data_IF_802859209904
#
_entry.id   IF_802859209904
#
_cell.length_a   1.000
_cell.length_b   1.000
_cell.length_c   1.000
_cell.angle_alpha   90.00
_cell.angle_beta   90.00
_cell.angle_gamma   90.00
#
_symmetry.space_group_name_H-M   'P 1'
#
loop_
_entity.id
_entity.type
_entity.pdbx_description
1 polymer ?
#
# COMPACT_ATOMS: atom_id res chain seq x y z
N UNK A 1 21.61 11.69 -1.51
CA UNK A 1 20.89 11.16 -0.95
C UNK A 1 20.71 11.62 0.88
N UNK A 2 19.60 10.95 1.36
CA UNK A 2 19.13 11.16 2.68
C UNK A 2 18.86 10.15 3.31
N UNK A 3 19.59 9.31 4.09
CA UNK A 3 19.74 8.32 4.72
C UNK A 3 18.69 8.76 6.12
N UNK A 4 17.80 8.15 6.88
CA UNK A 4 16.96 8.51 7.82
C UNK A 4 18.36 7.64 8.58
N UNK A 5 18.28 7.76 9.71
CA UNK A 5 19.16 6.53 10.98
C UNK A 5 17.91 5.71 12.14
N UNK A 6 16.80 6.30 11.76
CA UNK A 6 15.85 5.95 12.81
C UNK A 6 14.86 5.26 12.61
N UNK A 7 14.46 4.68 11.31
CA UNK A 7 14.19 2.96 11.23
C UNK A 7 14.51 2.45 11.50
N UNK A 8 14.35 1.27 12.66
CA UNK A 8 15.26 -0.16 12.83
C UNK A 8 14.39 -0.92 11.64
N UNK A 9 15.24 -1.80 11.08
CA UNK A 9 15.48 -2.50 9.98
C UNK A 9 14.08 -3.34 10.35
N UNK A 10 13.23 -4.12 9.27
CA UNK A 10 12.10 -4.59 9.80
C UNK A 10 13.10 -5.60 10.18
N UNK A 11 12.88 -6.66 10.94
CA UNK A 11 13.17 -7.79 10.97
C UNK A 11 12.25 -8.51 10.38
N UNK A 12 12.82 -8.74 9.36
CA UNK A 12 12.24 -9.75 7.92
C UNK A 12 12.10 -11.19 9.53
N UNK A 13 11.29 -11.85 10.25
CA UNK A 13 10.82 -12.60 11.00
C UNK A 13 11.95 -13.68 10.54
N UNK A 14 13.01 -13.91 10.82
CA UNK A 14 13.76 -15.23 10.61
C UNK A 14 13.23 -16.67 10.56
N UNK A 15 11.77 -16.78 11.01
CA UNK A 15 11.48 -18.18 10.96
C UNK A 15 10.36 -18.15 9.85
N UNK A 16 10.51 -18.35 8.90
CA UNK A 16 10.56 -19.37 7.68
C UNK A 16 11.27 -20.14 7.16
N UNK A 17 11.56 -21.62 8.10
CA UNK A 17 12.07 -22.92 7.09
C UNK A 17 12.07 -22.76 5.78
N UNK A 18 13.63 -22.65 5.20
CA UNK A 18 13.99 -22.71 3.97
C UNK A 18 13.72 -23.75 3.00
N UNK A 19 12.74 -24.48 2.44
CA UNK A 19 12.59 -25.48 1.60
C UNK A 19 10.96 -25.32 0.79
N UNK A 20 9.96 -24.92 0.85
CA UNK A 20 9.09 -24.67 0.32
C UNK A 20 8.13 -23.35 0.42
N UNK A 21 8.50 -22.08 1.09
CA UNK A 21 8.34 -20.83 1.00
C UNK A 21 8.67 -20.47 -0.40
N UNK A 22 9.92 -20.57 -0.58
CA UNK A 22 10.72 -19.20 -1.81
C UNK A 22 10.11 -19.45 -3.07
N UNK A 23 10.10 -21.34 -3.40
CA UNK A 23 9.60 -21.09 -4.80
C UNK A 23 8.04 -21.02 -5.07
N UNK A 24 7.09 -20.67 -4.13
CA UNK A 24 5.87 -20.01 -4.01
C UNK A 24 5.80 -18.71 -3.94
N UNK A 25 6.78 -17.57 -4.13
CA UNK A 25 6.46 -16.38 -4.16
C UNK A 25 6.94 -15.84 -5.63
N UNK A 26 7.94 -16.80 -5.84
CA UNK A 26 9.00 -16.94 -7.22
C UNK A 26 7.88 -17.13 -8.19
N UNK A 27 7.13 -18.05 -7.93
CA UNK A 27 5.75 -18.58 -8.97
C UNK A 27 4.56 -17.52 -8.89
N UNK A 28 4.43 -16.79 -8.28
CA UNK A 28 3.04 -15.75 -8.06
C UNK A 28 3.71 -14.74 -8.18
N UNK A 29 5.02 -14.15 -8.13
CA UNK A 29 5.78 -13.29 -9.01
C UNK A 29 6.04 -13.15 -10.48
N UNK A 30 6.36 -14.65 -11.19
CA UNK A 30 6.02 -14.80 -12.42
C UNK A 30 4.94 -15.15 -13.13
N UNK A 31 3.50 -15.73 -12.22
CA UNK A 31 2.35 -15.50 -13.07
C UNK A 31 2.47 -13.87 -13.39
N UNK A 32 2.29 -13.14 -12.07
CA UNK A 32 1.92 -11.50 -12.04
C UNK A 32 2.73 -10.91 -13.37
N UNK A 33 4.55 -11.29 -13.50
CA UNK A 33 5.13 -10.76 -14.68
C UNK A 33 4.48 -11.47 -16.19
N UNK A 34 3.64 -12.37 -15.74
CA UNK A 34 3.12 -13.00 -17.34
C UNK A 34 2.41 -11.51 -17.71
N UNK A 35 1.74 -11.43 -16.90
CA UNK A 35 0.55 -10.22 -17.30
C UNK A 35 1.87 -8.71 -17.97
N UNK A 36 1.95 -8.84 -19.13
CA UNK A 36 2.45 -7.38 -19.97
C UNK A 36 2.62 -5.77 -18.87
N UNK A 37 3.54 -5.96 -18.11
CA UNK A 37 3.44 -4.04 -17.40
C UNK A 37 3.13 -3.91 -15.85
N UNK A 38 3.78 -3.47 -15.65
CA UNK A 38 2.66 -2.77 -13.92
C UNK A 38 2.10 -1.73 -14.17
N UNK A 39 0.78 -1.43 -13.64
CA UNK A 39 -0.02 -0.71 -13.60
C UNK A 39 0.16 0.30 -12.34
N UNK A 40 0.85 1.14 -12.28
CA UNK A 40 0.98 2.12 -11.25
C UNK A 40 0.12 3.77 -10.81
N UNK A 41 -0.57 3.61 -9.71
CA UNK A 41 -1.53 4.80 -10.20
C UNK A 41 -1.15 6.07 -8.75
N UNK A 42 -1.03 6.89 -8.95
CA UNK A 42 -0.69 7.87 -7.50
C UNK A 42 -1.65 9.14 -7.61
N UNK A 43 -2.13 9.30 -6.45
CA UNK A 43 -3.40 10.45 -6.64
C UNK A 43 -2.88 11.06 -4.95
N UNK A 44 -2.87 12.36 -5.04
CA UNK A 44 -2.82 13.53 -3.65
C UNK A 44 -4.30 13.59 -3.57
N UNK A 45 -5.08 13.28 -2.10
CA UNK A 45 -6.28 12.67 -1.74
C UNK A 45 -6.95 13.94 -1.40
N UNK A 46 -5.72 14.65 -0.08
CA UNK A 46 -6.59 15.48 0.25
C UNK A 46 -7.43 15.01 1.34
N UNK A 47 -7.48 14.54 2.07
CA UNK A 47 -8.32 13.64 3.42
C UNK A 47 -8.95 12.58 2.55
N UNK A 48 -8.65 11.35 3.07
CA UNK A 48 -8.81 10.02 2.93
C UNK A 48 -9.99 9.53 2.83
N UNK A 49 -10.45 9.19 4.26
CA UNK A 49 -11.47 9.07 4.96
C UNK A 49 -12.75 9.48 4.24
N UNK A 50 -13.04 10.69 3.97
CA UNK A 50 -13.97 11.27 3.24
C UNK A 50 -14.18 10.65 1.49
N UNK A 51 -13.08 10.48 0.86
CA UNK A 51 -13.44 9.01 -0.32
C UNK A 51 -13.25 7.96 -0.36
N UNK A 52 -12.97 7.42 0.98
CA UNK A 52 -12.81 6.22 0.30
C UNK A 52 -13.58 5.14 -0.12
N UNK A 53 -14.86 5.58 0.37
CA UNK A 53 -15.98 4.70 -1.05
C UNK A 53 -15.95 5.58 -1.81
N UNK A 54 -15.40 6.14 -2.53
CA UNK A 54 -15.65 6.45 -4.27
C UNK A 54 -14.60 5.79 -4.26
N UNK A 55 -13.12 5.70 -3.80
CA UNK A 55 -12.26 5.30 -3.99
C UNK A 55 -12.49 3.78 -4.27
N UNK A 56 -13.14 3.24 -3.31
CA UNK A 56 -13.52 1.77 -3.80
C UNK A 56 -14.37 1.15 -5.02
N UNK A 57 -15.42 1.89 -5.13
CA UNK A 57 -15.97 2.14 -6.26
C UNK A 57 -15.36 2.16 -7.55
N UNK A 58 -14.47 3.39 -7.74
CA UNK A 58 -13.06 3.81 -8.47
C UNK A 58 -13.11 2.52 -9.23
N UNK A 59 -12.19 1.60 -8.08
CA UNK A 59 -11.33 0.45 -7.88
C UNK A 59 -11.80 -0.75 -8.37
N UNK A 60 -12.71 -0.76 -8.22
CA UNK A 60 -14.22 -1.79 -8.67
C UNK A 60 -14.65 -2.05 -10.31
N UNK A 61 -15.05 -0.67 -10.46
CA UNK A 61 -15.45 -0.33 -11.73
C UNK A 61 -14.47 -0.25 -12.98
N UNK A 62 -13.53 -0.27 -12.40
CA UNK A 62 -11.96 -0.11 -13.13
C UNK A 62 -11.52 -0.97 -13.83
N UNK A 63 -12.02 -1.24 -15.26
CA UNK A 63 -11.56 -2.42 -15.87
C UNK A 63 -10.06 -2.76 -16.11
N UNK A 64 -9.42 -1.69 -16.18
CA UNK A 64 -7.99 -2.26 -15.50
C UNK A 64 -7.79 -2.64 -14.29
N UNK A 65 -7.00 -3.70 -14.17
CA UNK A 65 -6.36 -3.64 -12.81
C UNK A 65 -5.56 -3.00 -12.56
N UNK A 66 -5.74 -2.09 -11.42
CA UNK A 66 -3.95 -1.71 -11.06
C UNK A 66 -3.53 -2.24 -10.00
N UNK A 67 -1.61 -2.14 -9.67
CA UNK A 67 -1.15 -2.98 -9.40
C UNK A 67 -0.74 -2.55 -7.97
N UNK A 68 -0.51 -0.94 -8.49
CA UNK A 68 0.03 -0.61 -6.92
C UNK A 68 -0.54 1.05 -7.14
N UNK A 69 -1.18 1.62 -5.97
CA UNK A 69 -1.74 2.66 -5.33
C UNK A 69 -1.19 3.25 -4.71
N UNK A 70 -0.75 4.94 -4.87
CA UNK A 70 -0.27 5.48 -4.07
C UNK A 70 -0.75 6.59 -3.78
N UNK A 71 -1.06 7.04 -2.50
CA UNK A 71 -2.22 8.42 -2.04
C UNK A 71 -1.24 9.10 -1.22
N UNK A 72 -1.16 10.13 -1.36
CA UNK A 72 -0.28 11.49 -0.60
C UNK A 72 -1.52 12.21 0.05
N UNK A 73 -1.46 12.82 1.09
CA UNK A 73 -2.33 13.72 1.89
C UNK A 73 -3.08 13.03 2.17
N UNK A 74 -3.54 11.98 2.69
CA UNK A 74 -4.60 11.16 3.38
C UNK A 74 -5.18 11.32 4.46
N UNK A 75 -4.56 12.31 4.95
CA UNK A 75 -4.98 13.16 6.41
C UNK A 75 -5.01 11.75 7.56
N UNK A 76 -4.90 10.78 7.37
CA UNK A 76 -4.93 9.63 8.38
C UNK A 76 -4.13 10.25 9.61
N UNK A 77 -4.59 8.87 10.82
CA UNK A 77 -4.01 9.45 12.35
C UNK A 77 -4.14 7.98 12.86
N UNK A 78 -3.49 8.41 13.95
CA UNK A 78 -3.51 6.52 14.98
C UNK A 78 -4.92 6.01 15.41
N UNK A 79 -5.76 7.21 15.59
CA UNK A 79 -7.32 7.36 15.98
C UNK A 79 -8.35 7.22 15.07
N UNK A 80 -7.68 6.58 13.39
CA UNK A 80 -8.46 6.28 12.37
C UNK A 80 -8.14 4.53 12.08
N UNK A 81 -8.73 3.56 12.38
CA UNK A 81 -8.45 2.33 12.26
C UNK A 81 -8.47 1.59 10.78
N UNK A 82 -7.80 0.75 10.59
CA UNK A 82 -6.94 0.70 9.44
C UNK A 82 -8.04 -0.60 8.62
N UNK A 83 -9.34 -1.05 8.86
CA UNK A 83 -10.33 -1.20 8.62
C UNK A 83 -11.71 -0.37 7.93
N UNK A 84 -11.53 0.52 8.73
CA UNK A 84 -11.88 1.91 7.68
C UNK A 84 -11.67 2.67 6.34
N UNK A 85 -10.57 2.28 6.20
CA UNK A 85 -9.48 2.56 4.95
C UNK A 85 -9.69 1.77 4.11
N UNK A 86 -9.64 -0.04 4.54
CA UNK A 86 -9.45 -0.92 4.06
C UNK A 86 -10.01 -0.92 2.54
N UNK A 87 -9.51 -1.43 1.61
CA UNK A 87 -9.90 -1.58 0.35
C UNK A 87 -9.69 -3.13 -0.38
N UNK A 88 -10.57 -4.02 -0.58
CA UNK A 88 -10.91 -5.42 -0.44
C UNK A 88 -9.71 -5.83 -2.17
N UNK A 89 -9.12 -6.89 -1.45
CA UNK A 89 -8.10 -7.24 -2.70
C UNK A 89 -6.82 -6.55 -2.91
N UNK A 90 -6.27 -5.32 -1.55
CA UNK A 90 -5.98 -5.14 -1.25
C UNK A 90 -4.60 -4.76 -0.51
N UNK A 91 -3.44 -5.14 -0.14
CA UNK A 91 -2.87 -5.09 0.96
C UNK A 91 -2.55 -3.09 0.95
N UNK A 92 -2.61 -2.98 2.27
CA UNK A 92 -2.17 -1.44 2.13
C UNK A 92 -0.85 -1.05 3.43
N UNK A 93 -0.09 -0.18 3.18
CA UNK A 93 0.90 0.59 4.32
C UNK A 93 0.73 1.74 4.96
N UNK A 94 0.88 2.26 5.63
CA UNK A 94 0.52 3.27 5.89
C UNK A 94 1.53 4.43 6.83
N UNK A 95 1.51 5.38 6.28
CA UNK A 95 3.04 6.39 7.42
C UNK A 95 2.18 7.64 7.82
N UNK A 96 1.68 7.57 8.86
CA UNK A 96 0.65 8.40 9.57
C UNK A 96 1.74 10.05 9.74
N UNK A 97 1.14 11.23 9.93
CA UNK A 97 1.89 12.61 10.09
C UNK A 97 1.97 12.42 11.48
N UNK A 98 3.43 12.48 12.55
CA UNK A 98 3.16 12.41 13.75
C UNK A 98 2.81 14.37 14.41
N UNK A 99 2.59 14.97 13.79
CA UNK A 99 2.81 16.42 14.10
C UNK A 99 1.53 17.05 12.76
N UNK A 100 1.46 18.52 13.52
CA UNK A 100 0.00 19.07 12.03
C UNK A 100 0.39 20.66 12.73
N UNK A 101 1.11 21.03 11.49
CA UNK A 101 1.42 22.35 10.81
C UNK A 101 1.29 21.82 9.53
N UNK A 102 0.03 22.27 8.82
CA UNK A 102 0.03 22.38 7.22
C UNK A 102 0.68 23.24 6.68
N UNK A 103 1.42 23.05 5.26
CA UNK A 103 0.91 21.56 4.15
C UNK A 103 2.52 20.95 3.95
N UNK A 104 2.35 19.85 3.38
CA UNK A 104 3.99 19.05 3.17
C UNK A 104 3.79 18.10 3.95
#
# INVERSE_FOLDING_TARGET
>A
KLYCPSCAPIELDESCNTNTNNTCIFGKLNDFLKNKGVKIFHQNVNGLVTKIEKLRLMLQETSKRIHIFGITESHLNKNIQDSEVAISGYNFIRKDRKNGCGGG
#
